data_IF_862467454560
#
_entry.id   IF_862467454560
#
_cell.length_a   1.000
_cell.length_b   1.000
_cell.length_c   1.000
_cell.angle_alpha   90.00
_cell.angle_beta   90.00
_cell.angle_gamma   90.00
#
_symmetry.space_group_name_H-M   'P 1'
#
loop_
_entity.id
_entity.type
_entity.pdbx_description
1 polymer ?
#
# COMPACT_ATOMS: atom_id res chain seq x y z
N UNK A 1 39.81 0.76 -45.08
CA UNK A 1 39.04 -0.18 -44.67
C UNK A 1 38.22 0.99 -44.11
N UNK A 2 36.90 1.33 -44.20
CA UNK A 2 35.87 2.20 -43.56
C UNK A 2 34.27 1.60 -43.17
N UNK A 3 33.87 0.96 -42.07
CA UNK A 3 32.90 0.48 -42.02
C UNK A 3 31.61 0.99 -41.58
N UNK A 4 30.36 1.31 -42.67
CA UNK A 4 29.83 2.29 -41.90
C UNK A 4 29.05 1.49 -40.94
N UNK A 5 28.22 2.06 -40.39
CA UNK A 5 27.70 1.39 -38.73
C UNK A 5 26.18 2.03 -39.21
N UNK A 6 25.13 1.10 -39.76
CA UNK A 6 24.00 1.32 -39.85
C UNK A 6 23.18 1.90 -38.62
N UNK A 7 21.87 3.05 -38.21
CA UNK A 7 21.76 3.07 -37.22
C UNK A 7 20.60 2.61 -36.77
N UNK A 8 20.34 1.97 -35.91
CA UNK A 8 18.95 1.65 -35.36
C UNK A 8 18.01 2.06 -35.82
N UNK A 9 16.82 1.19 -36.19
CA UNK A 9 15.78 2.04 -36.99
C UNK A 9 14.47 1.96 -35.63
N UNK A 10 13.98 3.52 -35.63
CA UNK A 10 13.16 3.48 -34.87
C UNK A 10 12.18 2.46 -35.14
N UNK A 11 11.39 2.14 -33.84
CA UNK A 11 10.37 1.05 -33.60
C UNK A 11 8.72 2.09 -33.17
N UNK A 12 8.16 2.06 -33.72
CA UNK A 12 6.53 3.00 -33.58
C UNK A 12 5.81 1.67 -32.18
N UNK A 13 5.50 1.74 -31.62
CA UNK A 13 4.44 1.17 -30.95
C UNK A 13 2.82 2.07 -30.67
N UNK A 14 2.29 1.64 -31.14
CA UNK A 14 0.94 1.80 -31.14
C UNK A 14 0.44 1.30 -29.61
N UNK A 15 -0.26 2.70 -29.18
CA UNK A 15 -0.31 2.04 -27.55
C UNK A 15 -2.18 2.46 -27.70
N UNK A 16 -3.29 1.80 -27.51
CA UNK A 16 -4.83 1.74 -28.00
C UNK A 16 -5.20 1.37 -26.44
N UNK A 17 -5.69 2.79 -26.15
CA UNK A 17 -6.25 2.83 -24.95
C UNK A 17 -7.81 2.88 -25.04
N UNK A 18 -8.05 1.47 -24.62
CA UNK A 18 -9.79 1.05 -24.39
C UNK A 18 -10.26 1.95 -23.13
N UNK A 19 -10.74 2.72 -22.23
CA UNK A 19 -11.59 3.11 -21.31
C UNK A 19 -13.02 2.14 -21.39
N UNK A 20 -12.94 1.47 -20.58
CA UNK A 20 -14.30 0.68 -20.33
C UNK A 20 -15.30 1.74 -19.19
N UNK A 21 -16.34 1.53 -20.20
CA UNK A 21 -17.37 2.95 -19.50
C UNK A 21 -18.24 1.83 -18.76
N UNK A 22 -18.15 2.96 -17.57
CA UNK A 22 -18.62 2.39 -16.24
C UNK A 22 -20.37 2.13 -16.45
N UNK A 23 -20.95 1.10 -16.20
CA UNK A 23 -22.83 0.94 -16.54
C UNK A 23 -22.95 1.48 -15.29
N UNK A 24 -24.23 2.18 -15.35
CA UNK A 24 -24.98 3.32 -14.48
C UNK A 24 -26.18 2.53 -14.51
N UNK A 25 -26.45 1.94 -13.29
CA UNK A 25 -27.58 1.57 -12.99
C UNK A 25 -27.70 2.55 -11.32
N UNK A 26 -28.78 2.63 -11.67
CA UNK A 26 -29.42 3.26 -10.02
C UNK A 26 -30.47 2.82 -9.71
N UNK A 27 -30.82 2.37 -8.76
CA UNK A 27 -32.51 1.84 -8.17
C UNK A 27 -32.61 2.22 -6.58
N UNK A 28 -33.22 3.11 -6.84
CA UNK A 28 -33.43 3.71 -5.69
C UNK A 28 -35.01 2.77 -4.64
N UNK A 29 -35.04 2.34 -3.51
CA UNK A 29 -36.16 1.75 -2.29
C UNK A 29 -36.69 -0.07 -2.81
N UNK A 30 -36.84 -0.49 -2.00
CA UNK A 30 -37.60 -0.10 -0.36
C UNK A 30 -37.68 -2.18 -0.06
N UNK A 31 -38.06 -2.15 1.62
CA UNK A 31 -37.52 -3.23 2.23
C UNK A 31 -38.48 -4.39 2.50
N UNK A 32 -38.11 -5.72 3.09
CA UNK A 32 -38.49 -6.87 3.69
C UNK A 32 -38.77 -7.79 2.57
N UNK A 33 -38.20 -9.43 2.75
CA UNK A 33 -38.78 -9.91 2.49
C UNK A 33 -37.66 -11.20 2.56
N UNK A 34 -38.21 -11.94 3.61
CA UNK A 34 -37.76 -13.44 4.62
C UNK A 34 -36.57 -14.37 3.42
N UNK A 35 -35.26 -15.06 4.27
CA UNK A 35 -35.16 -16.20 4.39
C UNK A 35 -35.20 -17.43 2.91
N UNK A 36 -34.05 -18.07 3.22
CA UNK A 36 -33.16 -19.27 2.76
C UNK A 36 -34.70 -20.77 2.43
N UNK A 37 -33.58 -21.69 1.30
CA UNK A 37 -32.87 -22.94 2.24
C UNK A 37 -32.23 -23.25 1.02
N UNK A 38 -31.34 -24.52 1.64
CA UNK A 38 -30.87 -25.49 0.50
C UNK A 38 -29.03 -25.82 0.98
N UNK A 39 -28.80 -26.05 2.43
CA UNK A 39 -28.62 -27.20 2.29
C UNK A 39 -27.12 -28.11 1.65
N UNK A 40 -26.21 -28.01 2.52
CA UNK A 40 -25.88 -29.62 3.35
C UNK A 40 -24.83 -30.77 2.61
N UNK A 41 -24.14 -31.44 2.81
CA UNK A 41 -23.37 -32.22 2.55
C UNK A 41 -22.50 -32.78 3.67
N UNK A 42 -23.01 -33.89 4.70
CA UNK A 42 -22.07 -34.62 5.44
C UNK A 42 -20.94 -35.50 4.62
N UNK A 43 -19.72 -35.90 5.97
CA UNK A 43 -20.19 -37.45 6.39
C UNK A 43 -19.59 -37.58 7.27
N UNK A 44 -20.11 -38.27 8.22
CA UNK A 44 -19.87 -39.03 9.52
C UNK A 44 -18.12 -39.99 9.50
N UNK A 45 -17.60 -40.29 10.77
CA UNK A 45 -18.28 -40.52 12.04
C UNK A 45 -16.45 -40.79 12.50
N UNK A 46 -15.64 -40.65 13.73
CA UNK A 46 -16.42 -41.55 15.18
C UNK A 46 -16.13 -40.58 16.30
N UNK A 47 -16.70 -41.33 17.52
CA UNK A 47 -16.39 -40.32 18.82
C UNK A 47 -15.18 -41.49 19.63
N UNK A 48 -14.57 -40.26 20.30
CA UNK A 48 -13.33 -40.65 21.30
C UNK A 48 -13.23 -40.12 22.31
N UNK A 49 -14.12 -40.61 22.98
CA UNK A 49 -13.96 -39.58 24.69
C UNK A 49 -13.11 -39.55 25.96
N UNK A 50 -12.59 -38.39 25.97
CA UNK A 50 -11.62 -38.72 27.68
C UNK A 50 -11.34 -37.04 28.36
N UNK A 51 -12.17 -37.21 29.38
CA UNK A 51 -11.76 -36.45 30.23
C UNK A 51 -11.54 -35.11 30.85
N UNK A 52 -12.56 -34.06 31.10
CA UNK A 52 -11.88 -32.60 31.83
C UNK A 52 -10.43 -33.44 32.72
N UNK A 53 -9.33 -32.62 32.45
CA UNK A 53 -8.41 -32.15 33.22
C UNK A 53 -8.39 -30.68 32.84
N UNK A 54 -7.57 -29.96 33.95
CA UNK A 54 -7.56 -28.06 33.97
C UNK A 54 -6.73 -28.11 33.11
N UNK A 55 -7.07 -27.03 32.57
CA UNK A 55 -5.73 -26.31 31.75
C UNK A 55 -6.36 -24.58 32.16
N UNK A 56 -6.06 -23.66 32.88
CA UNK A 56 -6.26 -22.35 33.20
C UNK A 56 -5.61 -21.97 31.78
N UNK A 57 -6.69 -21.33 31.26
CA UNK A 57 -6.27 -20.30 30.34
C UNK A 57 -5.78 -19.32 30.70
N UNK A 58 -4.54 -19.07 30.19
CA UNK A 58 -4.00 -17.65 30.58
C UNK A 58 -4.84 -16.70 29.77
N UNK A 59 -5.21 -15.67 30.08
CA UNK A 59 -5.23 -14.49 29.71
C UNK A 59 -4.53 -13.42 29.34
N UNK A 60 -4.24 -13.25 28.25
CA UNK A 60 -3.28 -12.33 27.75
C UNK A 60 -3.88 -11.19 28.14
N UNK A 61 -3.06 -10.46 29.63
CA UNK A 61 -2.89 -9.27 30.13
C UNK A 61 -2.11 -8.15 29.26
N UNK A 62 -2.29 -7.93 28.31
CA UNK A 62 -1.59 -7.06 27.62
C UNK A 62 -2.26 -6.15 26.41
N UNK A 63 -2.95 -4.73 26.92
CA UNK A 63 -3.30 -3.89 25.79
C UNK A 63 -3.56 -2.64 25.98
N UNK A 64 -3.34 -2.06 27.62
CA UNK A 64 -3.78 -0.97 28.13
C UNK A 64 -2.06 0.12 28.27
N UNK A 65 -1.03 -0.90 27.89
CA UNK A 65 0.41 -0.08 27.90
C UNK A 65 0.93 0.93 27.09
N UNK A 66 0.41 0.27 25.69
CA UNK A 66 1.19 0.88 24.61
C UNK A 66 -0.04 2.12 23.84
N UNK A 67 -1.07 2.70 24.33
CA UNK A 67 -1.57 3.70 24.50
C UNK A 67 -1.39 4.27 24.79
N UNK A 68 -1.78 5.81 24.67
CA UNK A 68 -1.55 7.03 25.90
C UNK A 68 -2.42 7.91 25.80
N UNK A 69 -3.22 8.44 26.16
CA UNK A 69 -3.97 9.29 26.02
C UNK A 69 -3.56 10.81 26.65
N UNK A 70 -3.95 11.61 25.79
CA UNK A 70 -3.93 13.35 26.55
C UNK A 70 -4.74 14.34 26.17
N UNK A 71 -5.24 15.35 27.40
CA UNK A 71 -5.92 16.56 26.69
C UNK A 71 -5.48 17.49 25.82
N UNK A 72 -5.41 17.84 24.80
CA UNK A 72 -4.58 18.94 23.79
C UNK A 72 -4.48 19.80 23.48
N UNK A 73 -6.23 20.22 23.40
CA UNK A 73 -6.69 21.88 23.49
C UNK A 73 -8.00 21.75 24.12
N UNK A 74 -8.72 23.34 24.23
CA UNK A 74 -9.94 23.45 24.00
C UNK A 74 -10.28 23.23 22.82
N UNK A 75 -12.03 22.85 22.26
CA UNK A 75 -12.35 22.75 20.94
C UNK A 75 -12.18 24.07 20.41
N UNK A 76 -12.34 25.50 21.46
CA UNK A 76 -12.22 27.12 20.92
C UNK A 76 -10.99 27.42 20.10
N UNK A 77 -9.98 26.55 20.86
CA UNK A 77 -8.71 27.17 20.67
C UNK A 77 -8.58 26.52 19.01
N UNK A 78 -8.85 25.53 18.36
CA UNK A 78 -8.73 25.50 17.00
C UNK A 78 -9.80 25.77 16.25
N UNK A 79 -10.02 26.65 14.94
CA UNK A 79 -11.28 27.04 14.38
C UNK A 79 -11.33 26.17 13.13
N UNK A 80 -12.41 26.13 12.24
CA UNK A 80 -12.86 24.82 11.26
C UNK A 80 -11.67 25.88 10.22
N UNK A 81 -10.96 24.42 9.22
CA UNK A 81 -10.21 24.66 8.29
C UNK A 81 -8.73 24.90 8.57
N UNK A 82 -8.70 24.62 10.35
CA UNK A 82 -6.91 24.80 10.96
C UNK A 82 -6.50 23.42 11.31
N UNK A 83 -5.11 23.23 11.11
CA UNK A 83 -4.05 22.03 12.03
C UNK A 83 -3.15 22.80 12.74
N UNK A 84 -3.44 21.65 13.76
CA UNK A 84 -2.08 22.07 14.53
C UNK A 84 -1.29 20.89 14.91
N UNK A 85 0.05 20.71 15.28
CA UNK A 85 0.49 20.19 15.78
C UNK A 85 0.55 19.64 17.37
N UNK A 86 0.18 18.43 17.82
CA UNK A 86 -0.10 18.39 19.70
C UNK A 86 1.00 17.21 19.69
N UNK A 87 1.30 17.57 21.00
CA UNK A 87 2.02 17.06 21.86
C UNK A 87 1.70 16.16 22.60
N UNK A 88 1.85 14.57 22.85
CA UNK A 88 1.15 13.49 23.58
C UNK A 88 2.15 13.06 24.70
N UNK A 89 3.51 13.86 24.70
CA UNK A 89 4.25 13.39 25.62
C UNK A 89 5.24 11.83 25.14
N UNK A 90 4.51 11.05 24.18
CA UNK A 90 5.15 9.78 23.81
C UNK A 90 5.50 10.04 22.34
N UNK A 91 5.47 11.44 21.96
CA UNK A 91 5.43 11.70 20.30
C UNK A 91 4.21 12.85 20.35
N UNK A 92 4.74 12.85 19.00
CA UNK A 92 3.16 14.46 18.12
C UNK A 92 2.36 13.90 17.08
N UNK A 93 1.22 14.66 16.89
CA UNK A 93 0.37 14.48 16.20
C UNK A 93 -0.42 15.37 15.51
N UNK A 94 -1.03 15.55 14.55
CA UNK A 94 -1.78 16.38 13.60
C UNK A 94 -2.78 17.11 13.88
N UNK A 95 -3.81 17.31 15.00
CA UNK A 95 -4.38 17.66 15.44
C UNK A 95 -5.75 18.54 14.58
N UNK A 96 -6.62 18.23 13.69
CA UNK A 96 -7.44 18.68 12.56
C UNK A 96 -8.77 19.39 12.53
N UNK A 97 -9.25 20.24 12.59
CA UNK A 97 -10.41 20.34 12.61
C UNK A 97 -11.25 21.01 10.95
N UNK A 98 -12.02 19.91 10.30
CA UNK A 98 -13.51 20.68 9.29
C UNK A 98 -14.31 19.84 9.68
N UNK A 99 -15.26 20.88 8.98
CA UNK A 99 -16.73 20.70 9.06
C UNK A 99 -17.00 20.81 10.53
N UNK A 100 -16.62 21.22 11.41
CA UNK A 100 -16.69 21.22 12.95
C UNK A 100 -16.44 19.70 13.59
N UNK A 101 -16.00 18.91 12.84
CA UNK A 101 -15.22 17.67 13.05
C UNK A 101 -13.80 17.10 13.37
N UNK A 102 -13.26 16.88 14.70
CA UNK A 102 -11.92 17.19 14.90
C UNK A 102 -11.33 15.63 14.38
N UNK A 103 -10.21 15.65 13.66
CA UNK A 103 -9.15 14.20 13.25
C UNK A 103 -8.34 14.51 13.75
N UNK A 104 -7.39 13.29 14.01
CA UNK A 104 -5.78 13.00 14.34
C UNK A 104 -5.52 11.96 13.53
N UNK A 105 -4.62 12.69 12.86
CA UNK A 105 -3.11 12.24 12.03
C UNK A 105 -2.05 12.05 12.33
N UNK A 106 -1.10 10.91 11.69
CA UNK A 106 0.70 11.53 11.94
C UNK A 106 1.14 12.85 11.46
N UNK A 107 1.80 13.62 12.03
CA UNK A 107 2.43 14.92 12.11
C UNK A 107 3.44 14.93 11.11
N UNK A 108 3.98 14.03 10.56
CA UNK A 108 5.10 13.72 9.48
C UNK A 108 4.58 13.32 7.90
N UNK A 109 5.21 13.73 6.99
CA UNK A 109 4.86 13.03 5.92
C UNK A 109 5.49 11.60 5.86
N UNK A 110 5.55 10.45 5.62
CA UNK A 110 5.91 8.95 5.67
C UNK A 110 6.84 9.32 4.62
N UNK A 111 6.93 10.03 3.37
CA UNK A 111 7.97 10.15 2.49
C UNK A 111 9.39 10.70 3.05
N UNK A 112 9.73 11.95 3.54
CA UNK A 112 10.73 12.52 3.73
C UNK A 112 10.76 13.32 4.93
N UNK A 113 9.47 13.18 5.60
CA UNK A 113 9.05 13.62 6.73
C UNK A 113 8.64 14.97 7.32
N UNK A 114 8.51 15.21 5.88
CA UNK A 114 7.89 16.75 6.32
C UNK A 114 7.36 17.04 6.95
N UNK A 115 6.84 18.37 7.53
CA UNK A 115 6.07 18.87 8.66
C UNK A 115 4.69 18.90 8.39
N UNK A 116 3.85 18.22 8.52
CA UNK A 116 2.68 18.46 7.49
C UNK A 116 1.38 19.67 7.70
N UNK A 117 1.66 20.43 9.14
CA UNK A 117 0.81 21.47 10.18
C UNK A 117 1.35 22.35 8.67
N UNK A 118 2.58 22.52 8.22
CA UNK A 118 2.88 23.81 6.89
C UNK A 118 2.72 23.19 5.20
N UNK A 119 1.63 22.04 5.36
CA UNK A 119 0.87 21.47 4.57
C UNK A 119 -0.32 22.30 3.92
N UNK A 120 -1.34 21.94 3.02
CA UNK A 120 -2.00 22.72 2.90
C UNK A 120 -3.43 21.79 3.14
N UNK A 121 -4.53 21.90 4.11
CA UNK A 121 -5.64 21.34 4.30
C UNK A 121 -5.99 21.84 3.05
N UNK A 122 -6.94 20.66 2.44
CA UNK A 122 -8.15 20.87 1.67
C UNK A 122 -9.39 19.99 1.35
N UNK A 123 -10.90 20.04 1.95
CA UNK A 123 -11.58 19.18 1.02
C UNK A 123 -11.38 17.70 1.70
N UNK A 124 -10.73 17.31 2.96
CA UNK A 124 -10.71 16.12 3.84
C UNK A 124 -9.37 15.79 3.52
N UNK A 125 -8.73 16.03 3.31
CA UNK A 125 -7.04 16.09 3.02
C UNK A 125 -6.29 16.85 3.17
N UNK A 126 -5.21 16.41 3.68
CA UNK A 126 -3.59 17.23 3.88
C UNK A 126 -2.60 16.95 2.91
N UNK A 127 -2.43 17.71 2.04
CA UNK A 127 -0.78 18.10 1.13
C UNK A 127 0.35 17.92 2.04
N UNK A 128 1.07 17.37 1.56
CA UNK A 128 2.49 17.73 1.92
C UNK A 128 3.02 18.84 1.21
N UNK A 129 3.67 19.67 2.06
CA UNK A 129 4.29 21.23 1.03
C UNK A 129 5.35 21.07 0.70
N UNK A 130 6.13 19.92 0.50
CA UNK A 130 7.51 19.34 -0.30
C UNK A 130 7.55 18.72 -1.88
N UNK A 131 6.71 17.68 -1.94
CA UNK A 131 6.35 16.77 -3.10
C UNK A 131 5.28 16.54 -3.02
N UNK A 132 4.16 17.00 -2.65
CA UNK A 132 2.65 17.06 -3.13
C UNK A 132 1.95 15.97 -2.67
N UNK A 133 2.06 14.92 -1.74
CA UNK A 133 1.84 13.60 -1.13
C UNK A 133 0.36 14.30 -0.70
N UNK A 134 -0.61 13.29 -1.03
CA UNK A 134 -1.63 13.84 -0.03
C UNK A 134 -2.11 12.72 0.61
N UNK A 135 -3.26 12.94 1.94
CA UNK A 135 -3.06 12.10 2.40
C UNK A 135 -5.17 12.57 3.03
N UNK A 136 -5.81 11.39 3.24
CA UNK A 136 -6.84 11.31 3.69
C UNK A 136 -7.04 11.54 5.40
N UNK A 137 -7.87 12.63 5.65
CA UNK A 137 -7.72 12.91 7.17
C UNK A 137 -8.97 12.23 8.12
N UNK A 138 -9.53 11.20 7.40
CA UNK A 138 -10.39 10.48 7.71
C UNK A 138 -10.17 9.11 7.29
N UNK A 139 -9.44 8.84 7.11
CA UNK A 139 -8.15 7.78 7.14
C UNK A 139 -7.04 7.21 7.64
N UNK A 140 -6.27 8.42 7.32
CA UNK A 140 -4.90 8.70 7.08
C UNK A 140 -4.14 8.29 5.43
N UNK A 141 -5.01 7.46 4.53
CA UNK A 141 -4.37 6.80 3.78
C UNK A 141 -3.75 7.42 2.73
N UNK A 142 -3.18 7.23 2.10
CA UNK A 142 -1.96 8.22 0.67
C UNK A 142 -3.19 7.63 -0.66
N UNK A 143 -3.23 9.24 -0.99
CA UNK A 143 -3.98 9.20 -2.07
C UNK A 143 -3.08 10.06 -3.06
N UNK A 144 -2.52 10.94 -2.81
CA UNK A 144 -1.92 10.94 -3.83
C UNK A 144 -0.09 11.11 -3.63
N UNK A 145 0.56 10.32 -4.72
CA UNK A 145 2.34 10.16 -4.92
C UNK A 145 2.94 11.35 -4.55
N UNK A 146 4.72 11.49 -4.27
CA UNK A 146 5.27 10.51 -4.01
C UNK A 146 5.62 9.00 -2.92
N UNK A 147 4.62 9.57 -1.90
CA UNK A 147 4.77 8.38 -0.34
C UNK A 147 4.72 7.00 -1.12
N UNK A 148 5.07 5.91 -0.36
CA UNK A 148 4.18 4.75 -0.49
C UNK A 148 3.36 4.54 0.96
N UNK A 149 3.61 4.70 1.64
CA UNK A 149 2.92 4.44 3.61
C UNK A 149 2.22 5.84 3.62
N UNK A 150 0.64 5.12 4.44
CA UNK A 150 -0.30 5.78 4.94
C UNK A 150 0.00 6.36 6.17
N UNK A 151 -0.77 7.73 6.73
CA UNK A 151 -0.70 7.93 8.04
C UNK A 151 -1.28 7.12 9.18
N UNK A 152 -0.39 7.01 9.87
CA UNK A 152 -1.34 5.80 11.44
C UNK A 152 -2.44 7.66 11.89
N UNK A 153 -3.35 6.98 11.86
CA UNK A 153 -4.90 7.65 12.64
C UNK A 153 -5.25 7.47 14.00
N UNK A 154 -5.56 8.36 15.16
CA UNK A 154 -5.67 8.37 16.48
C UNK A 154 -6.79 8.86 16.62
N UNK A 155 -7.28 8.18 17.89
CA UNK A 155 -9.09 8.17 18.08
C UNK A 155 -8.98 9.48 19.08
N UNK A 156 -9.93 10.61 18.08
CA UNK A 156 -10.25 11.68 19.32
C UNK A 156 -11.71 11.73 19.90
N UNK A 157 -11.66 12.35 20.75
CA UNK A 157 -12.90 12.76 21.55
C UNK A 157 -13.11 13.77 22.08
N UNK A 158 -14.12 14.46 22.10
CA UNK A 158 -14.50 15.59 23.24
C UNK A 158 -15.19 15.45 24.34
N UNK A 159 -14.52 15.95 25.44
CA UNK A 159 -15.21 15.86 26.54
C UNK A 159 -15.77 17.44 27.46
N UNK A 160 -16.52 17.76 27.74
CA UNK A 160 -16.60 19.33 28.35
C UNK A 160 -15.61 20.22 27.36
N UNK A 161 -15.88 20.46 26.67
CA UNK A 161 -14.77 21.50 25.76
C UNK A 161 -13.43 20.80 25.92
N UNK A 162 -12.84 19.92 26.34
CA UNK A 162 -11.99 19.49 26.17
C UNK A 162 -11.74 18.68 24.36
N UNK A 163 -10.94 18.60 23.65
CA UNK A 163 -10.20 17.82 22.56
C UNK A 163 -9.20 16.89 23.43
N UNK A 164 -9.54 15.27 23.64
CA UNK A 164 -8.78 14.59 23.83
C UNK A 164 -8.16 13.18 22.52
N UNK A 165 -7.04 12.91 22.85
CA UNK A 165 -6.43 12.13 21.43
C UNK A 165 -6.37 11.11 22.26
N UNK A 166 -6.40 9.59 21.62
CA UNK A 166 -5.96 8.29 22.17
C UNK A 166 -5.05 7.98 20.96
N UNK A 167 -3.64 7.15 21.28
CA UNK A 167 -2.69 7.32 20.41
C UNK A 167 -2.19 6.26 20.87
N UNK A 168 -1.44 5.13 19.58
CA UNK A 168 -0.72 4.19 19.92
C UNK A 168 0.83 5.11 19.88
N UNK A 169 1.80 4.51 21.16
CA UNK A 169 2.82 4.84 20.80
C UNK A 169 4.03 4.69 20.02
N UNK A 170 3.83 3.13 19.54
CA UNK A 170 4.81 3.01 18.39
C UNK A 170 4.07 3.68 17.01
N UNK A 171 3.07 3.79 16.63
CA UNK A 171 2.16 4.81 15.83
C UNK A 171 2.95 6.15 15.71
N UNK A 172 3.06 7.01 16.73
CA UNK A 172 3.40 8.02 17.37
C UNK A 172 5.38 8.11 16.71
N UNK A 173 5.40 6.90 17.05
CA UNK A 173 6.84 7.21 16.76
C UNK A 173 7.45 7.00 14.98
N UNK A 174 6.73 5.72 14.46
CA UNK A 174 7.00 5.52 13.47
C UNK A 174 6.31 6.50 12.72
N UNK A 175 5.21 7.00 12.85
CA UNK A 175 4.42 8.16 11.80
C UNK A 175 3.81 7.74 10.08
N UNK A 176 4.46 6.54 10.16
CA UNK A 176 3.84 5.50 9.04
C UNK A 176 3.01 4.12 9.12
N UNK A 177 2.02 3.80 8.38
CA UNK A 177 1.44 2.53 8.18
C UNK A 177 1.33 2.45 7.17
N UNK A 178 1.35 1.19 6.65
CA UNK A 178 1.51 0.39 5.48
C UNK A 178 -0.03 -0.34 5.26
N UNK A 179 -0.76 0.01 4.08
CA UNK A 179 -1.87 -0.89 4.17
C UNK A 179 -2.42 -1.48 3.92
N UNK A 180 -3.50 -2.46 4.52
CA UNK A 180 -3.18 -3.65 4.76
C UNK A 180 -3.55 -4.27 3.31
N UNK A 181 -2.83 -5.75 2.98
CA UNK A 181 -2.88 -6.54 1.66
C UNK A 181 -3.28 -7.88 2.03
N UNK A 182 -3.96 -8.08 0.36
CA UNK A 182 -4.35 -9.53 0.65
C UNK A 182 -3.32 -10.53 0.33
N UNK A 183 -3.54 -11.29 0.64
CA UNK A 183 -2.31 -12.53 0.80
C UNK A 183 -2.64 -13.77 -0.68
N UNK A 184 -1.75 -14.07 -1.33
CA UNK A 184 -2.04 -15.04 -2.03
C UNK A 184 -2.83 -16.29 -1.97
N UNK A 185 -3.90 -16.44 -2.51
CA UNK A 185 -4.69 -17.70 -2.17
C UNK A 185 -4.04 -19.07 -2.84
N UNK A 186 -3.47 -18.89 -4.19
CA UNK A 186 -2.80 -19.63 -4.80
C UNK A 186 -1.97 -20.73 -4.33
N UNK A 187 -1.35 -21.43 -4.36
CA UNK A 187 -0.86 -22.19 -4.12
C UNK A 187 0.68 -21.84 -4.92
N UNK A 188 1.25 -21.12 -4.70
CA UNK A 188 2.94 -20.64 -5.36
C UNK A 188 3.76 -21.80 -5.41
N UNK A 189 3.81 -22.66 -6.70
CA UNK A 189 4.41 -23.03 -7.19
C UNK A 189 5.55 -22.00 -8.04
N UNK A 190 6.68 -21.77 -7.12
CA UNK A 190 7.53 -20.88 -7.84
C UNK A 190 8.37 -21.21 -9.49
N UNK A 191 7.96 -22.78 -10.01
CA UNK A 191 8.78 -23.04 -10.98
C UNK A 191 7.30 -23.19 -12.02
N UNK A 192 6.32 -22.68 -12.31
CA UNK A 192 5.43 -22.06 -12.82
C UNK A 192 5.86 -20.79 -13.84
N UNK A 193 5.76 -21.86 -15.37
CA UNK A 193 6.00 -20.28 -16.11
C UNK A 193 5.31 -19.72 -16.64
N UNK A 194 3.98 -19.13 -15.67
CA UNK A 194 2.23 -18.35 -16.01
C UNK A 194 2.30 -17.67 -14.91
N UNK A 195 1.97 -16.36 -15.12
CA UNK A 195 1.69 -15.29 -13.84
C UNK A 195 0.36 -14.58 -14.02
N UNK A 196 -0.49 -14.19 -13.43
CA UNK A 196 -1.68 -13.64 -13.82
C UNK A 196 -1.74 -12.04 -13.80
N UNK A 197 -0.60 -11.94 -12.91
CA UNK A 197 0.02 -10.71 -13.56
C UNK A 197 1.41 -10.76 -13.49
N UNK A 198 2.18 -10.16 -14.98
CA UNK A 198 3.24 -9.80 -14.99
C UNK A 198 3.82 -8.20 -15.21
N UNK A 199 4.37 -7.95 -14.71
CA UNK A 199 4.79 -6.24 -13.88
C UNK A 199 6.71 -6.24 -14.40
N UNK A 200 7.02 -5.80 -16.09
CA UNK A 200 7.96 -5.69 -16.33
C UNK A 200 8.59 -4.49 -16.13
N UNK A 201 10.08 -4.15 -15.18
CA UNK A 201 10.30 -3.38 -14.12
C UNK A 201 10.35 -3.19 -12.98
N UNK A 202 10.84 -2.27 -11.76
CA UNK A 202 11.00 -2.69 -11.08
C UNK A 202 11.10 -1.17 -10.19
N UNK A 203 10.76 0.00 -11.14
CA UNK A 203 10.50 1.33 -10.57
C UNK A 203 8.93 1.36 -9.61
N UNK A 204 8.90 3.28 -8.99
CA UNK A 204 7.97 3.67 -8.22
C UNK A 204 6.72 2.84 -9.19
N UNK A 205 6.24 2.95 -10.41
CA UNK A 205 5.09 2.75 -10.85
C UNK A 205 5.07 1.21 -10.94
N UNK A 206 6.05 0.03 -11.30
CA UNK A 206 5.56 -1.40 -10.42
C UNK A 206 5.57 -1.40 -9.26
N UNK A 207 6.21 -0.79 -8.57
CA UNK A 207 6.16 -1.25 -6.92
C UNK A 207 4.22 -1.03 -6.72
N UNK A 208 3.95 0.23 -6.80
CA UNK A 208 2.78 0.94 -6.53
C UNK A 208 1.79 -0.03 -7.10
N UNK A 209 1.94 -0.08 -8.77
CA UNK A 209 1.35 -1.36 -9.01
C UNK A 209 1.19 -2.60 -8.60
N UNK A 210 1.88 -3.51 -7.89
CA UNK A 210 2.48 -4.60 -7.19
C UNK A 210 1.54 -4.10 -5.79
N UNK A 211 1.72 -3.15 -4.84
CA UNK A 211 1.07 -2.87 -4.01
C UNK A 211 -0.08 -2.86 -3.67
N UNK A 212 -0.83 -2.14 -5.10
CA UNK A 212 -1.99 -1.57 -4.98
C UNK A 212 -3.22 -2.75 -5.92
N UNK A 213 -2.28 -3.75 -6.15
CA UNK A 213 -3.06 -5.09 -6.42
C UNK A 213 -3.22 -5.86 -5.19
N UNK A 214 -2.81 -5.51 -4.38
CA UNK A 214 -3.19 -6.76 -3.05
C UNK A 214 -3.62 -5.60 -1.65
N UNK A 215 -3.81 -4.32 -1.99
CA UNK A 215 -4.48 -3.78 -1.38
C UNK A 215 -6.02 -3.29 -1.33
N UNK A 216 -5.98 -3.64 -3.23
CA UNK A 216 -7.21 -3.89 -3.89
C UNK A 216 -8.43 -5.02 -3.38
N UNK A 217 -7.39 -6.19 -2.84
CA UNK A 217 -8.07 -7.88 -2.39
C UNK A 217 -7.54 -8.96 -3.65
N UNK A 218 -6.39 -8.83 -4.42
CA UNK A 218 -6.11 -9.48 -5.52
C UNK A 218 -5.51 -10.27 -4.62
N UNK A 219 -5.73 -11.55 -5.02
CA UNK A 219 -5.10 -12.62 -4.63
C UNK A 219 -4.49 -13.98 -5.33
N UNK A 220 -4.16 -13.61 -6.47
CA UNK A 220 -3.74 -14.57 -8.19
C UNK A 220 -2.42 -13.78 -7.68
N UNK A 221 -1.24 -14.59 -8.10
CA UNK A 221 -0.12 -14.81 -8.02
C UNK A 221 0.70 -13.23 -9.06
N UNK A 222 1.19 -12.60 -8.74
CA UNK A 222 2.05 -11.44 -9.25
C UNK A 222 3.39 -11.56 -9.37
N UNK A 223 4.37 -11.25 -10.22
CA UNK A 223 5.32 -11.02 -10.76
C UNK A 223 5.93 -10.06 -10.95
N UNK A 224 7.15 -9.25 -10.55
CA UNK A 224 7.58 -8.21 -11.12
C UNK A 224 9.12 -8.37 -11.21
N UNK A 225 9.52 -8.62 -12.35
CA UNK A 225 10.76 -8.98 -13.06
C UNK A 225 11.32 -7.62 -13.37
N UNK A 226 12.85 -7.58 -13.28
CA UNK A 226 13.65 -6.56 -14.18
C UNK A 226 14.84 -6.79 -13.76
N UNK A 227 15.56 -6.09 -15.18
CA UNK A 227 16.99 -6.52 -15.58
C UNK A 227 17.93 -5.66 -14.21
N UNK A 228 17.56 -5.28 -13.42
CA UNK A 228 18.47 -4.95 -12.49
C UNK A 228 18.40 -6.08 -11.50
N UNK A 229 19.92 -5.62 -10.70
CA UNK A 229 20.58 -6.36 -9.25
C UNK A 229 19.84 -5.99 -8.23
N UNK A 230 19.35 -5.32 -7.71
CA UNK A 230 18.18 -4.43 -6.68
C UNK A 230 16.86 -4.70 -7.03
N UNK A 231 16.61 -4.72 -5.65
CA UNK A 231 14.68 -4.46 -5.68
C UNK A 231 14.75 -2.92 -5.72
N UNK A 232 13.50 -2.59 -5.58
CA UNK A 232 12.92 -1.21 -6.13
C UNK A 232 13.30 0.02 -5.18
N UNK A 233 14.16 1.20 -5.83
CA UNK A 233 14.91 2.19 -4.88
C UNK A 233 14.43 3.45 -5.23
N UNK A 234 15.04 4.14 -4.29
CA UNK A 234 14.36 5.52 -4.52
C UNK A 234 15.33 6.28 -5.02
N UNK A 235 15.24 6.26 -6.92
CA UNK A 235 16.07 6.89 -7.71
C UNK A 235 16.73 8.27 -7.02
N UNK A 236 15.43 9.06 -6.91
CA UNK A 236 15.84 10.85 -6.60
C UNK A 236 16.89 10.39 -5.46
N UNK A 237 17.20 9.84 -4.64
CA UNK A 237 18.32 9.96 -3.46
C UNK A 237 19.58 9.30 -4.25
N UNK A 238 19.84 9.58 -5.33
CA UNK A 238 20.87 8.58 -5.92
C UNK A 238 21.57 10.20 -6.39
N UNK A 239 20.77 10.89 -6.73
CA UNK A 239 21.43 12.60 -6.80
C UNK A 239 21.50 13.11 -5.60
N UNK A 240 20.87 13.07 -4.73
CA UNK A 240 20.68 14.03 -3.67
C UNK A 240 20.84 13.41 -2.58
N UNK A 241 21.42 12.45 -1.66
CA UNK A 241 22.16 11.41 -0.77
C UNK A 241 23.38 10.72 -1.23
N UNK A 242 23.95 11.65 -1.72
CA UNK A 242 25.55 10.33 -2.13
C UNK A 242 26.45 9.51 -1.21
N UNK A 243 26.04 9.88 0.37
CA UNK A 243 26.44 8.61 1.06
C UNK A 243 24.97 7.91 1.77
N UNK A 244 24.35 7.68 0.74
CA UNK A 244 23.29 6.34 1.52
C UNK A 244 23.87 5.17 0.79
N UNK A 245 23.54 4.11 1.43
CA UNK A 245 23.97 2.55 1.37
C UNK A 245 22.84 2.19 0.61
N UNK A 246 23.04 1.27 -0.39
CA UNK A 246 22.03 0.47 -1.16
C UNK A 246 20.94 0.17 -0.54
N UNK A 247 20.95 -0.49 0.65
CA UNK A 247 19.97 -1.08 1.53
C UNK A 247 18.80 0.17 1.83
N UNK A 248 19.82 1.76 2.41
CA UNK A 248 18.96 2.81 2.58
C UNK A 248 17.86 3.23 1.38
N UNK A 249 18.24 3.04 0.10
CA UNK A 249 17.91 3.37 -1.19
C UNK A 249 17.00 2.50 -1.59
N UNK A 250 16.49 1.45 -0.84
CA UNK A 250 15.71 0.22 -0.54
C UNK A 250 14.11 0.94 -0.72
N UNK A 251 13.26 1.06 -1.55
CA UNK A 251 11.88 1.36 -1.28
C UNK A 251 10.75 0.39 -0.40
N UNK A 252 11.03 -0.96 -0.25
CA UNK A 252 10.60 -2.25 0.42
C UNK A 252 11.63 -3.19 0.77
N UNK A 253 12.02 -3.57 1.73
CA UNK A 253 12.72 -4.92 1.93
C UNK A 253 12.69 -5.73 1.58
N UNK A 254 13.05 -7.20 0.94
CA UNK A 254 13.39 -8.07 0.46
C UNK A 254 11.62 -8.85 1.32
N UNK A 255 11.71 -8.87 2.38
CA UNK A 255 10.88 -9.69 3.38
C UNK A 255 9.60 -9.08 3.20
N UNK A 256 9.53 -7.65 2.70
CA UNK A 256 7.86 -7.07 2.52
C UNK A 256 7.67 -7.82 1.14
N UNK A 257 8.08 -8.35 0.13
CA UNK A 257 7.79 -8.60 -1.29
C UNK A 257 7.50 -10.06 -0.70
N UNK A 258 8.22 -10.81 -0.18
CA UNK A 258 7.95 -11.84 0.38
C UNK A 258 6.45 -12.30 1.42
N UNK A 259 6.37 -11.74 1.90
CA UNK A 259 5.44 -11.54 3.27
C UNK A 259 3.84 -11.00 2.63
N UNK A 260 4.19 -9.89 1.24
CA UNK A 260 2.44 -9.76 0.52
C UNK A 260 2.38 -10.58 -0.75
N UNK A 261 3.24 -11.54 -1.13
CA UNK A 261 2.97 -12.42 -1.87
C UNK A 261 3.25 -11.71 -3.27
N UNK A 262 4.22 -11.28 -3.34
CA UNK A 262 4.99 -10.36 -4.85
C UNK A 262 6.32 -11.04 -5.00
N UNK A 263 6.30 -11.75 -6.32
CA UNK A 263 7.45 -12.51 -6.83
C UNK A 263 8.55 -11.10 -7.76
N UNK A 264 9.43 -11.11 -6.94
CA UNK A 264 10.65 -10.19 -7.56
C UNK A 264 11.66 -11.24 -7.62
N UNK A 265 11.81 -11.09 -9.72
CA UNK A 265 12.72 -11.82 -10.09
C UNK A 265 13.98 -10.66 -10.83
N UNK A 266 14.90 -10.66 -10.32
CA UNK A 266 15.98 -9.48 -10.19
C UNK A 266 17.01 -10.28 -11.19
N UNK A 267 17.66 -9.47 -12.00
CA UNK A 267 18.33 -9.89 -13.49
C UNK A 267 17.55 -10.52 -14.39
N UNK A 268 16.46 -10.76 -14.34
CA UNK A 268 15.55 -11.01 -15.19
C UNK A 268 15.32 -9.73 -16.63
N UNK A 269 15.76 -9.61 -17.26
CA UNK A 269 15.81 -8.69 -18.85
C UNK A 269 14.39 -9.47 -19.72
N UNK A 270 13.06 -8.82 -20.05
CA UNK A 270 12.67 -9.07 -20.72
C UNK A 270 12.97 -8.24 -22.18
N UNK A 271 13.12 -9.19 -22.88
CA UNK A 271 13.45 -9.01 -24.56
C UNK A 271 12.52 -8.65 -25.63
N UNK A 272 11.33 -9.57 -25.77
CA UNK A 272 10.47 -9.58 -26.60
C UNK A 272 9.05 -9.78 -25.61
N UNK A 273 8.16 -9.31 -26.37
CA UNK A 273 6.33 -9.84 -25.34
C UNK A 273 5.88 -10.34 -27.02
N UNK A 274 5.09 -11.25 -27.32
CA UNK A 274 4.57 -11.99 -27.92
C UNK A 274 2.61 -11.62 -27.05
N UNK A 275 1.64 -10.66 -27.66
CA UNK A 275 0.42 -10.62 -26.96
C UNK A 275 -0.56 -11.39 -27.98
N UNK A 276 -0.56 -12.42 -28.92
CA UNK A 276 -1.47 -13.68 -29.57
C UNK A 276 -1.16 -14.49 -28.52
N UNK A 277 0.21 -15.40 -27.90
CA UNK A 277 0.39 -15.86 -26.79
C UNK A 277 0.25 -15.52 -25.66
N UNK A 278 0.45 -14.15 -25.31
CA UNK A 278 0.42 -13.68 -23.87
C UNK A 278 1.77 -13.75 -23.30
N UNK A 279 3.18 -14.30 -24.20
CA UNK A 279 3.97 -14.56 -23.55
C UNK A 279 5.10 -13.07 -23.69
N UNK A 280 5.63 -13.31 -22.50
CA UNK A 280 7.43 -12.57 -22.26
C UNK A 280 8.55 -13.52 -22.45
N UNK A 281 9.50 -13.14 -23.13
CA UNK A 281 10.77 -13.98 -23.54
C UNK A 281 11.75 -13.32 -22.83
N UNK A 282 12.46 -13.60 -22.42
CA UNK A 282 13.44 -13.23 -21.80
C UNK A 282 15.34 -13.07 -21.87
N UNK A 283 16.13 -12.68 -21.53
CA UNK A 283 17.35 -12.53 -22.55
C UNK A 283 17.82 -14.05 -22.33
N UNK A 284 17.60 -14.80 -21.54
CA UNK A 284 18.55 -16.00 -21.09
C UNK A 284 17.46 -17.39 -21.68
N UNK A 285 16.69 -16.76 -22.12
CA UNK A 285 15.79 -17.95 -23.18
C UNK A 285 14.10 -18.52 -22.61
N UNK A 286 14.64 -17.79 -20.98
CA UNK A 286 13.28 -18.20 -20.52
C UNK A 286 11.97 -17.44 -20.99
N UNK A 287 10.73 -18.11 -20.84
CA UNK A 287 9.51 -17.86 -21.03
C UNK A 287 8.50 -17.81 -19.74
N UNK A 288 7.89 -17.05 -19.97
CA UNK A 288 6.64 -16.69 -19.46
C UNK A 288 5.38 -16.11 -19.70
N UNK A 289 4.23 -16.85 -19.94
CA UNK A 289 3.04 -16.90 -20.06
C UNK A 289 2.49 -15.50 -18.83
N UNK A 290 1.63 -14.64 -19.37
CA UNK A 290 0.96 -14.26 -18.59
C UNK A 290 -0.65 -13.84 -19.11
N UNK A 291 -1.68 -13.54 -17.79
CA UNK A 291 -2.99 -13.07 -18.04
C UNK A 291 -3.05 -11.56 -18.50
N UNK A 292 -2.54 -10.93 -17.17
CA UNK A 292 -2.51 -9.01 -17.82
C UNK A 292 -0.78 -8.76 -17.41
N UNK A 293 -0.43 -7.75 -18.51
CA UNK A 293 0.91 -7.36 -18.57
C UNK A 293 1.27 -6.20 -18.01
N UNK A 294 2.05 -5.62 -17.15
CA UNK A 294 2.39 -4.14 -17.28
C UNK A 294 3.62 -3.96 -17.84
N UNK A 295 3.81 -2.87 -19.12
CA UNK A 295 5.39 -2.24 -18.48
C UNK A 295 5.35 -1.25 -18.13
N UNK A 296 6.25 -1.38 -17.14
CA UNK A 296 6.73 -0.14 -15.83
C UNK A 296 8.30 0.05 -16.03
N UNK A 297 8.80 -0.02 -17.40
CA UNK A 297 10.19 0.48 -17.43
C UNK A 297 10.79 1.19 -17.52
N UNK A 298 10.31 2.51 -17.23
CA UNK A 298 11.09 3.66 -17.23
C UNK A 298 11.29 4.16 -18.67
N UNK A 299 12.17 4.98 -18.38
CA UNK A 299 13.06 5.18 -19.79
C UNK A 299 14.52 5.41 -19.86
N UNK A 300 15.21 5.41 -20.90
CA UNK A 300 16.71 5.48 -20.61
C UNK A 300 17.23 6.64 -21.40
#
# INVERSE_FOLDING_TARGET
MGGCLSKPKPVEVKVELTLLEKEKEADLMSPNGKASPFSECRPNGSLGHCSDEDSAALRPSHKHRDYIEATVCHVKDLENGQMREVDLGAGRALLIKEHGEFSAIGHKCPHYGAPLVKGVLSKGHVRCPWHGACFSIATGDIEDFPGLDSLPTFQVRVEKDKVIIRANKQALQTQRRTKAMAKCSAVINSSTSFSHVLIIGSGPVALVCAETLRQEGFTDRIVMCTMEKHPPYDRPKLSKSLESTAEQLQLRSMEFFQNHDIELLLEKEAVSVDVKTKTVTFQDGYKMEYRKLLIATGSK
#
